data_IF_529023663154
#
_entry.id   IF_529023663154
#
_cell.length_a   1.000
_cell.length_b   1.000
_cell.length_c   1.000
_cell.angle_alpha   90.00
_cell.angle_beta   90.00
_cell.angle_gamma   90.00
#
_symmetry.space_group_name_H-M   'P 1'
#
loop_
_entity.id
_entity.type
_entity.pdbx_description
1 polymer ?
#
# COMPACT_ATOMS: atom_id res chain seq x y z
N UNK A 1 3.54 -5.84 32.50
CA UNK A 1 4.08 -4.41 31.88
C UNK A 1 5.32 -4.56 30.80
N UNK A 2 6.28 -5.17 31.02
CA UNK A 2 7.56 -5.79 29.87
C UNK A 2 6.80 -6.09 28.44
N UNK A 3 6.11 -6.96 28.17
CA UNK A 3 5.47 -7.18 26.73
C UNK A 3 4.67 -6.32 26.39
N UNK A 4 3.97 -5.67 27.08
CA UNK A 4 3.51 -4.07 26.32
C UNK A 4 4.25 -3.04 26.24
N UNK A 5 5.76 -2.62 26.70
CA UNK A 5 7.18 -2.07 26.39
C UNK A 5 7.90 -2.77 25.34
N UNK A 6 7.99 -4.06 25.18
CA UNK A 6 8.01 -4.16 24.15
C UNK A 6 7.61 -4.55 22.65
N UNK A 7 6.15 -4.18 23.14
CA UNK A 7 5.38 -4.32 21.67
C UNK A 7 5.14 -3.08 21.13
N UNK A 8 5.26 -1.84 22.07
CA UNK A 8 4.84 -0.82 22.28
C UNK A 8 6.63 0.68 22.07
N UNK A 9 7.87 -0.43 22.31
CA UNK A 9 8.73 0.10 21.63
C UNK A 9 9.19 -0.99 20.25
N UNK A 10 8.46 -1.07 19.64
CA UNK A 10 8.41 -2.03 18.42
C UNK A 10 7.76 -1.10 17.45
N UNK A 11 6.83 -1.20 17.82
CA UNK A 11 5.78 -0.22 16.96
C UNK A 11 6.33 1.30 17.09
N UNK A 12 6.93 2.17 17.68
CA UNK A 12 7.84 3.62 17.68
C UNK A 12 8.87 3.51 16.89
N UNK A 13 9.05 2.15 17.02
CA UNK A 13 10.71 2.20 15.65
C UNK A 13 10.12 2.29 14.33
N UNK A 14 9.16 1.98 13.86
CA UNK A 14 8.50 2.43 13.03
C UNK A 14 7.97 3.51 12.13
N UNK A 15 8.53 3.60 10.82
CA UNK A 15 8.41 5.15 9.80
C UNK A 15 6.57 4.78 9.22
N UNK A 16 5.72 4.90 9.72
CA UNK A 16 4.04 4.81 9.65
C UNK A 16 3.76 6.17 7.95
N UNK A 17 4.48 6.82 8.49
CA UNK A 17 4.76 7.92 7.33
C UNK A 17 4.81 7.67 5.98
N UNK A 18 6.18 6.74 5.97
CA UNK A 18 6.53 6.26 5.04
C UNK A 18 5.97 5.20 4.30
N UNK A 19 5.03 4.45 5.54
CA UNK A 19 4.27 3.28 4.72
C UNK A 19 2.92 4.07 4.30
N UNK A 20 2.79 4.73 4.39
CA UNK A 20 1.60 5.92 3.84
C UNK A 20 1.71 6.04 2.46
N UNK A 21 2.53 6.48 2.64
CA UNK A 21 3.18 7.22 1.49
C UNK A 21 3.14 6.71 0.29
N UNK A 22 4.02 5.26 0.59
CA UNK A 22 4.42 3.91 -0.56
C UNK A 22 2.72 3.44 -0.75
N UNK A 23 2.42 3.00 0.03
CA UNK A 23 1.28 2.74 0.48
C UNK A 23 0.15 3.97 -0.78
N UNK A 24 -0.24 4.43 -0.58
CA UNK A 24 -0.63 5.56 -1.38
C UNK A 24 -0.02 5.62 -2.88
N UNK A 25 0.99 6.04 -3.16
CA UNK A 25 1.87 5.66 -4.26
C UNK A 25 1.85 4.12 -4.66
N UNK A 26 1.36 3.19 -4.47
CA UNK A 26 1.19 2.06 -4.79
C UNK A 26 0.09 2.12 -5.47
N UNK A 27 -1.17 2.63 -4.80
CA UNK A 27 -2.04 2.31 -5.37
C UNK A 27 -2.34 3.19 -6.24
N UNK A 28 -1.49 4.45 -6.57
CA UNK A 28 -2.02 5.49 -7.63
C UNK A 28 -1.13 4.71 -8.63
N UNK A 29 -0.43 3.93 -8.70
CA UNK A 29 0.51 3.64 -9.64
C UNK A 29 -0.01 2.45 -10.51
N UNK A 30 -1.05 1.73 -9.74
CA UNK A 30 -1.09 0.42 -9.97
C UNK A 30 -2.97 0.71 -10.75
N UNK A 31 -3.82 1.86 -10.30
CA UNK A 31 -4.28 2.24 -10.59
C UNK A 31 -4.48 2.30 -12.38
N UNK A 32 -3.43 2.82 -12.89
CA UNK A 32 -3.24 2.96 -14.47
C UNK A 32 -3.35 1.05 -15.35
N UNK A 33 -2.44 0.70 -14.70
CA UNK A 33 -2.46 -0.44 -15.32
C UNK A 33 -3.66 -1.58 -14.83
N UNK A 34 -4.36 -1.21 -14.00
CA UNK A 34 -5.23 -2.12 -13.63
C UNK A 34 -6.65 -1.74 -14.65
N UNK A 35 -6.45 -0.76 -14.83
CA UNK A 35 -7.72 0.16 -15.67
C UNK A 35 -7.38 -0.76 -17.21
N UNK A 36 -6.25 -0.77 -18.06
CA UNK A 36 -6.20 -1.39 -19.00
C UNK A 36 -6.12 -2.99 -19.16
N UNK A 37 -5.74 -3.90 -17.75
CA UNK A 37 -5.65 -5.00 -17.66
C UNK A 37 -7.27 -5.23 -17.51
N UNK A 38 -8.47 -4.54 -17.47
CA UNK A 38 -9.73 -5.01 -16.81
C UNK A 38 -10.14 -4.97 -18.55
N UNK A 39 -9.91 -3.87 -19.08
CA UNK A 39 -10.40 -3.28 -20.63
C UNK A 39 -10.09 -4.31 -21.48
N UNK A 40 -8.74 -4.53 -21.44
CA UNK A 40 -7.79 -6.16 -21.99
C UNK A 40 -9.08 -7.48 -21.68
N UNK A 41 -9.07 -7.47 -20.69
CA UNK A 41 -10.20 -8.90 -20.35
C UNK A 41 -11.21 -8.63 -20.50
N UNK A 42 -11.80 -7.78 -20.62
CA UNK A 42 -13.38 -7.77 -21.07
C UNK A 42 -13.34 -7.63 -22.61
N UNK A 43 -12.83 -7.42 -23.60
CA UNK A 43 -12.57 -7.13 -25.15
C UNK A 43 -13.47 -5.58 -25.15
N UNK A 44 -12.81 -4.68 -24.10
CA UNK A 44 -12.93 -3.55 -24.95
C UNK A 44 -12.07 -2.80 -25.44
N UNK A 45 -12.33 -1.10 -26.27
CA UNK A 45 -11.05 -0.80 -27.09
C UNK A 45 -9.95 0.26 -25.51
N UNK A 46 -9.27 -0.23 -26.52
CA UNK A 46 -7.82 -0.14 -25.71
C UNK A 46 -7.46 1.59 -25.89
#
# INVERSE_FOLDING_TARGET
>A
MEIFDSIGGFISGINFTLIFQLTCLALIVVSGPIVIFLLSARGGDL
#
